data_IF_342314077532
#
_entry.id   IF_342314077532
#
_cell.length_a   1.000
_cell.length_b   1.000
_cell.length_c   1.000
_cell.angle_alpha   90.00
_cell.angle_beta   90.00
_cell.angle_gamma   90.00
#
_symmetry.space_group_name_H-M   'P 1'
#
loop_
_entity.id
_entity.type
_entity.pdbx_description
1 polymer ?
#
# COMPACT_ATOMS: atom_id res chain seq x y z
N UNK A 1 -53.94 -37.88 67.11
CA UNK A 1 -52.71 -37.97 67.52
C UNK A 1 -52.27 -38.81 65.96
N UNK A 2 -52.56 -39.60 65.43
CA UNK A 2 -52.19 -40.82 64.44
C UNK A 2 -52.12 -40.06 62.72
N UNK A 3 -52.93 -38.97 62.78
CA UNK A 3 -53.09 -38.67 61.60
C UNK A 3 -52.32 -37.79 60.95
N UNK A 4 -51.31 -36.55 61.83
CA UNK A 4 -50.60 -35.76 61.31
C UNK A 4 -49.44 -36.42 60.71
N UNK A 5 -48.91 -37.31 61.70
CA UNK A 5 -47.74 -37.78 61.00
C UNK A 5 -47.52 -38.16 59.56
N UNK A 6 -48.96 -38.86 58.97
CA UNK A 6 -49.13 -39.18 57.78
C UNK A 6 -49.12 -37.62 56.70
N UNK A 7 -49.66 -36.96 57.50
CA UNK A 7 -49.90 -35.22 56.54
C UNK A 7 -48.82 -35.04 56.64
N UNK A 8 -47.65 -34.67 57.45
CA UNK A 8 -46.31 -34.23 57.83
C UNK A 8 -45.46 -34.62 57.21
N UNK A 9 -45.56 -36.71 56.52
CA UNK A 9 -45.00 -36.95 55.72
C UNK A 9 -45.00 -36.78 54.00
N UNK A 10 -46.16 -36.43 53.90
CA UNK A 10 -46.89 -35.87 52.74
C UNK A 10 -46.33 -34.40 51.97
N UNK A 11 -46.50 -33.86 53.10
CA UNK A 11 -45.71 -32.58 53.06
C UNK A 11 -44.46 -32.51 52.57
N UNK A 12 -43.28 -33.10 53.44
CA UNK A 12 -42.55 -33.23 53.28
C UNK A 12 -41.84 -33.73 51.59
N UNK A 13 -42.47 -34.80 51.44
CA UNK A 13 -42.59 -35.50 49.91
C UNK A 13 -42.87 -33.99 48.77
N UNK A 14 -43.94 -33.23 49.04
CA UNK A 14 -44.48 -32.24 48.13
C UNK A 14 -43.29 -31.63 47.99
N UNK A 15 -42.65 -30.85 49.31
CA UNK A 15 -41.53 -29.57 49.47
C UNK A 15 -40.20 -30.42 48.24
N UNK A 16 -39.68 -31.73 48.20
CA UNK A 16 -38.56 -32.32 47.69
C UNK A 16 -39.01 -32.28 46.32
N UNK A 17 -40.33 -32.67 46.01
CA UNK A 17 -41.08 -32.93 44.68
C UNK A 17 -40.61 -31.68 43.76
N UNK A 18 -41.21 -29.89 44.49
CA UNK A 18 -40.80 -29.15 43.94
C UNK A 18 -39.59 -28.68 43.97
N UNK A 19 -38.85 -28.76 44.77
CA UNK A 19 -37.18 -28.61 44.68
C UNK A 19 -36.73 -29.06 43.87
N UNK A 20 -36.78 -30.37 43.34
CA UNK A 20 -36.43 -31.38 42.75
C UNK A 20 -36.72 -30.28 41.02
N UNK A 21 -37.96 -30.09 40.53
CA UNK A 21 -38.51 -29.82 39.79
C UNK A 21 -37.63 -28.29 39.16
N UNK A 22 -37.16 -27.29 40.19
CA UNK A 22 -36.53 -26.26 40.37
C UNK A 22 -35.22 -26.54 39.60
N UNK A 23 -34.53 -27.93 40.31
CA UNK A 23 -33.14 -28.09 40.33
C UNK A 23 -33.05 -28.22 38.86
N UNK A 24 -33.79 -29.08 38.28
CA UNK A 24 -33.97 -29.45 36.70
C UNK A 24 -34.10 -28.63 36.10
N UNK A 25 -35.14 -27.87 36.14
CA UNK A 25 -35.35 -26.77 35.60
C UNK A 25 -34.10 -25.60 35.15
N UNK A 26 -33.59 -25.66 36.56
CA UNK A 26 -32.03 -24.36 36.19
C UNK A 26 -30.72 -24.98 35.71
N UNK A 27 -30.97 -26.86 35.92
CA UNK A 27 -29.74 -27.63 34.83
C UNK A 27 -30.25 -27.63 33.70
N UNK A 28 -31.51 -27.40 33.18
CA UNK A 28 -31.82 -27.95 31.75
C UNK A 28 -31.43 -26.24 31.15
N UNK A 29 -31.86 -25.29 31.55
CA UNK A 29 -31.95 -23.66 31.02
C UNK A 29 -30.22 -23.63 30.68
N UNK A 30 -29.36 -23.81 32.17
CA UNK A 30 -28.02 -23.94 31.63
C UNK A 30 -27.48 -25.31 30.68
N UNK A 31 -27.84 -25.99 30.25
CA UNK A 31 -27.42 -27.09 29.73
C UNK A 31 -28.04 -26.60 28.20
N UNK A 32 -29.03 -25.99 27.96
CA UNK A 32 -29.80 -25.33 26.48
C UNK A 32 -28.57 -24.03 26.06
N UNK A 33 -28.16 -23.44 27.32
CA UNK A 33 -27.66 -22.04 27.11
C UNK A 33 -26.02 -22.37 26.60
N UNK A 34 -25.66 -23.56 27.03
CA UNK A 34 -24.29 -24.21 26.70
C UNK A 34 -24.45 -24.41 25.51
N UNK A 35 -25.03 -25.29 25.29
CA UNK A 35 -25.68 -25.84 23.89
C UNK A 35 -25.57 -24.82 22.72
N UNK A 36 -26.23 -24.16 23.04
CA UNK A 36 -26.34 -22.82 21.67
C UNK A 36 -25.03 -22.22 21.77
N UNK A 37 -24.34 -21.70 22.63
CA UNK A 37 -23.05 -21.18 22.57
C UNK A 37 -22.41 -22.08 21.86
N UNK A 38 -22.46 -23.47 22.19
CA UNK A 38 -21.22 -24.32 21.45
C UNK A 38 -21.82 -24.52 20.11
N UNK A 39 -23.16 -24.49 19.49
CA UNK A 39 -23.30 -24.25 18.38
C UNK A 39 -23.05 -22.87 17.66
N UNK A 40 -23.54 -21.93 18.11
CA UNK A 40 -23.06 -20.38 17.64
C UNK A 40 -21.40 -20.62 17.25
N UNK A 41 -20.72 -21.10 18.32
CA UNK A 41 -19.33 -20.87 17.99
C UNK A 41 -18.38 -21.99 16.50
N UNK A 42 -19.11 -23.24 16.79
CA UNK A 42 -19.34 -24.00 15.86
C UNK A 42 -19.42 -24.02 14.54
N UNK A 43 -20.46 -23.00 14.35
CA UNK A 43 -21.18 -22.41 12.61
C UNK A 43 -20.20 -21.02 12.41
N UNK A 44 -19.77 -20.33 13.58
CA UNK A 44 -18.93 -19.35 12.88
C UNK A 44 -17.35 -20.30 12.61
N UNK A 45 -16.84 -20.73 13.67
CA UNK A 45 -15.85 -21.49 13.33
C UNK A 45 -15.52 -22.62 11.79
N UNK A 46 -16.76 -23.09 11.38
CA UNK A 46 -17.41 -23.86 9.92
C UNK A 46 -16.92 -22.84 9.00
N UNK A 47 -17.67 -21.37 9.34
CA UNK A 47 -17.54 -20.66 8.17
C UNK A 47 -15.92 -20.14 7.61
N UNK A 48 -15.49 -19.21 9.37
CA UNK A 48 -13.90 -19.47 9.05
C UNK A 48 -13.34 -20.40 8.94
N UNK A 49 -13.53 -21.39 8.99
CA UNK A 49 -12.63 -22.40 8.56
C UNK A 49 -12.93 -22.89 6.79
N UNK A 50 -13.66 -22.80 6.27
CA UNK A 50 -14.09 -22.35 4.79
C UNK A 50 -13.81 -21.49 3.83
N UNK A 51 -13.72 -20.43 4.67
CA UNK A 51 -12.85 -19.06 4.00
C UNK A 51 -11.60 -18.78 3.92
N UNK A 52 -10.88 -19.36 5.06
CA UNK A 52 -9.68 -20.06 4.81
C UNK A 52 -9.07 -20.94 3.77
N UNK A 53 -9.65 -21.99 3.48
CA UNK A 53 -9.57 -22.83 2.84
C UNK A 53 -10.09 -22.49 1.05
N UNK A 54 -11.04 -21.51 0.96
CA UNK A 54 -11.45 -21.20 -0.35
C UNK A 54 -11.42 -20.25 -0.81
N UNK A 55 -10.83 -18.71 -0.13
CA UNK A 55 -10.27 -17.74 -1.09
C UNK A 55 -9.12 -17.85 -1.04
N UNK A 56 -8.70 -17.78 -3.05
CA UNK A 56 -7.32 -17.81 -3.13
C UNK A 56 -7.71 -16.48 -4.49
N UNK A 57 -6.80 -15.93 -3.90
CA UNK A 57 -6.21 -14.62 -5.35
C UNK A 57 -5.28 -15.43 -6.33
N UNK A 58 -5.93 -16.02 -7.96
CA UNK A 58 -4.53 -16.11 -8.72
C UNK A 58 -3.90 -15.62 -9.57
N UNK A 59 -3.01 -15.51 -9.37
CA UNK A 59 -1.84 -14.62 -10.87
C UNK A 59 -2.09 -14.96 -12.24
N UNK A 60 -2.23 -14.13 -12.81
CA UNK A 60 -2.77 -15.07 -14.27
C UNK A 60 -1.83 -14.79 -15.32
N UNK A 61 -0.62 -13.44 -15.13
CA UNK A 61 0.16 -13.04 -15.77
C UNK A 61 1.03 -12.04 -15.29
N UNK A 62 2.21 -11.82 -15.54
CA UNK A 62 2.97 -10.83 -15.09
C UNK A 62 3.86 -10.14 -16.35
N UNK A 63 3.78 -8.75 -16.42
CA UNK A 63 4.09 -8.15 -17.18
C UNK A 63 5.01 -6.70 -16.53
N UNK A 64 6.29 -7.17 -17.20
CA UNK A 64 6.99 -5.88 -16.78
C UNK A 64 7.61 -5.06 -17.67
N UNK A 65 7.62 -3.54 -17.23
CA UNK A 65 8.02 -2.32 -17.44
C UNK A 65 9.18 -2.00 -17.97
N UNK A 66 9.78 -1.84 -18.58
CA UNK A 66 11.16 -0.65 -18.37
C UNK A 66 11.11 0.47 -18.42
N UNK A 67 11.92 1.39 -17.60
CA UNK A 67 12.31 2.54 -17.86
C UNK A 67 12.64 3.27 -19.16
N UNK A 68 12.78 3.89 -19.97
CA UNK A 68 13.42 4.20 -21.19
C UNK A 68 12.46 5.27 -22.25
N UNK A 69 13.26 6.20 -23.22
CA UNK A 69 13.04 7.02 -24.21
C UNK A 69 12.35 5.95 -25.45
N UNK A 70 10.76 6.32 -25.04
CA UNK A 70 10.25 5.60 -26.25
C UNK A 70 10.33 6.93 -27.10
N UNK A 71 11.23 7.25 -28.66
CA UNK A 71 12.19 8.27 -29.14
C UNK A 71 10.87 9.25 -29.97
N UNK A 72 10.34 9.72 -30.54
CA UNK A 72 9.75 10.61 -31.64
C UNK A 72 11.07 10.16 -32.70
N UNK A 73 10.07 10.67 -33.96
CA UNK A 73 11.08 9.89 -35.48
C UNK A 73 12.14 10.26 -35.56
N UNK A 74 12.92 10.71 -35.07
CA UNK A 74 14.29 11.35 -35.16
C UNK A 74 15.49 10.64 -34.22
N UNK A 75 15.00 9.87 -33.49
CA UNK A 75 15.99 8.78 -32.65
C UNK A 75 15.81 7.72 -32.66
N UNK A 76 16.48 6.90 -31.83
CA UNK A 76 16.37 5.42 -31.67
C UNK A 76 16.33 5.40 -30.27
N UNK A 77 14.88 4.30 -29.91
CA UNK A 77 14.31 3.59 -28.59
C UNK A 77 15.39 3.34 -28.20
N UNK A 78 15.75 3.64 -26.55
CA UNK A 78 16.41 2.97 -25.54
C UNK A 78 15.73 2.57 -24.59
N UNK A 79 16.38 1.91 -24.21
CA UNK A 79 15.22 1.33 -22.53
C UNK A 79 16.59 0.75 -21.58
N UNK A 80 15.88 1.10 -20.72
CA UNK A 80 16.80 0.53 -19.53
C UNK A 80 17.21 -1.39 -19.48
N UNK A 81 18.21 -1.70 -18.86
CA UNK A 81 18.69 -3.07 -18.81
C UNK A 81 17.99 -3.66 -17.68
N UNK A 82 17.23 -2.93 -16.70
CA UNK A 82 16.66 -3.43 -15.90
C UNK A 82 14.79 -3.02 -15.73
N UNK A 83 14.07 -3.91 -15.39
CA UNK A 83 12.84 -3.61 -14.90
C UNK A 83 12.23 -2.65 -13.93
N UNK A 84 11.42 -1.72 -14.27
CA UNK A 84 11.03 -1.00 -12.91
C UNK A 84 10.16 -0.92 -12.23
N UNK A 85 8.96 -1.88 -13.38
CA UNK A 85 7.60 -1.60 -12.77
C UNK A 85 7.12 -2.81 -13.05
N UNK A 86 6.17 -3.57 -11.96
CA UNK A 86 5.92 -5.43 -12.56
C UNK A 86 4.16 -4.87 -12.73
N UNK A 87 3.60 -5.37 -13.61
CA UNK A 87 1.84 -5.08 -13.70
C UNK A 87 1.64 -7.13 -13.81
N UNK A 88 0.83 -7.56 -12.51
CA UNK A 88 0.25 -8.63 -12.31
C UNK A 88 -1.29 -8.57 -12.93
N UNK A 89 -1.32 -9.42 -13.46
CA UNK A 89 -2.80 -9.36 -13.70
C UNK A 89 -3.46 -10.57 -12.43
N UNK A 90 -4.15 -10.58 -11.72
CA UNK A 90 -4.82 -11.54 -10.84
C UNK A 90 -6.49 -11.38 -10.69
N UNK A 91 -6.88 -12.77 -10.68
CA UNK A 91 -8.51 -13.09 -10.75
C UNK A 91 -8.49 -13.61 -9.52
N UNK A 92 -9.93 -13.51 -8.87
CA UNK A 92 -10.06 -15.29 -7.95
C UNK A 92 -10.41 -16.34 -8.47
N UNK A 93 -10.13 -17.35 -7.73
CA UNK A 93 -10.78 -18.62 -7.84
C UNK A 93 -12.29 -19.12 -8.25
N UNK A 94 -12.61 -19.85 -9.27
CA UNK A 94 -13.86 -19.81 -8.73
C UNK A 94 -14.39 -20.57 -7.57
N UNK A 95 -15.48 -19.61 -7.27
CA UNK A 95 -15.96 -20.36 -5.83
C UNK A 95 -15.20 -19.77 -4.44
N UNK A 96 -14.17 -18.80 -4.65
CA UNK A 96 -13.63 -17.69 -3.73
C UNK A 96 -14.35 -17.12 -3.09
N UNK A 97 -14.74 -16.80 -1.75
CA UNK A 97 -15.39 -15.26 -1.25
C UNK A 97 -14.94 -14.48 -1.40
N UNK A 98 -15.41 -13.26 -1.47
CA UNK A 98 -14.57 -12.16 -1.63
C UNK A 98 -13.42 -11.35 -0.93
N UNK A 99 -12.53 -10.97 -1.36
CA UNK A 99 -11.21 -11.04 -1.01
C UNK A 99 -11.14 -8.92 -1.01
N UNK A 100 -10.77 -8.42 0.17
CA UNK A 100 -10.79 -7.37 0.63
C UNK A 100 -8.82 -7.35 0.45
N UNK A 101 -8.39 -6.51 -0.69
CA UNK A 101 -7.11 -5.92 -1.09
C UNK A 101 -6.60 -4.97 0.27
N UNK A 102 -7.06 -4.20 0.63
CA UNK A 102 -6.79 -3.64 1.73
C UNK A 102 -5.87 -4.37 2.94
N UNK A 103 -6.17 -5.63 2.86
CA UNK A 103 -5.39 -6.46 3.96
C UNK A 103 -4.95 -7.47 2.99
N UNK A 104 -4.62 -7.41 1.96
CA UNK A 104 -3.86 -8.25 1.08
C UNK A 104 -2.22 -7.50 1.52
N UNK A 105 -1.39 -8.42 1.80
CA UNK A 105 -0.04 -8.34 1.17
C UNK A 105 0.98 -8.67 0.43
N UNK A 106 1.75 -8.29 0.04
CA UNK A 106 2.53 -8.61 -1.26
C UNK A 106 3.90 -8.39 -0.88
N UNK A 107 4.20 -9.31 -0.89
CA UNK A 107 6.08 -9.89 -0.59
C UNK A 107 6.58 -9.94 -1.58
N UNK A 108 7.74 -8.92 -2.17
CA UNK A 108 8.86 -9.16 -3.32
C UNK A 108 9.84 -9.86 -2.60
N UNK A 109 10.57 -10.59 -3.49
CA UNK A 109 12.15 -10.61 -3.31
C UNK A 109 12.80 -10.48 -4.75
N UNK A 110 13.95 -10.47 -5.11
CA UNK A 110 15.13 -10.65 -5.95
C UNK A 110 16.20 -11.37 -5.42
N UNK A 111 16.19 -11.97 -4.03
CA UNK A 111 16.98 -12.69 -3.45
C UNK A 111 18.20 -11.82 -2.74
N UNK A 112 18.23 -10.95 -2.66
CA UNK A 112 18.69 -10.20 -1.91
C UNK A 112 18.56 -8.73 -0.69
N UNK A 113 17.38 -8.70 -1.55
CA UNK A 113 16.29 -7.52 -0.68
C UNK A 113 14.70 -8.17 -0.73
N UNK A 114 14.32 -7.59 0.01
CA UNK A 114 12.58 -8.34 0.32
C UNK A 114 11.89 -7.07 0.37
N UNK A 115 10.97 -6.65 0.53
CA UNK A 115 9.52 -5.61 0.23
C UNK A 115 8.25 -6.34 0.83
N UNK A 116 7.72 -5.88 1.92
CA UNK A 116 6.61 -5.93 2.30
C UNK A 116 5.24 -4.71 1.24
N UNK A 117 4.48 -5.11 0.76
CA UNK A 117 3.62 -4.05 0.28
C UNK A 117 2.25 -4.36 0.62
N UNK A 118 1.76 -2.79 0.63
CA UNK A 118 0.56 -2.82 1.37
C UNK A 118 -0.03 -2.20 -0.14
N UNK A 119 -1.61 -2.25 -0.21
CA UNK A 119 -2.66 -1.67 -0.94
C UNK A 119 -2.39 -0.15 -0.16
N UNK A 120 -2.48 0.46 -1.54
CA UNK A 120 -3.00 2.17 -0.82
C UNK A 120 -3.92 2.90 -1.69
N UNK A 121 -5.06 3.27 -1.60
CA UNK A 121 -5.32 4.29 -2.38
C UNK A 121 -4.51 5.68 -3.17
N UNK A 122 -4.74 5.30 -4.25
CA UNK A 122 -3.41 6.23 -5.29
C UNK A 122 -3.50 5.63 -6.71
N UNK A 123 -2.54 6.15 -7.96
CA UNK A 123 -2.87 5.84 -9.04
C UNK A 123 -1.38 6.07 -9.70
N UNK A 124 -1.15 4.89 -10.46
CA UNK A 124 0.04 5.59 -11.05
C UNK A 124 0.37 6.44 -11.85
N UNK A 125 1.52 7.03 -11.15
CA UNK A 125 2.16 8.42 -12.92
C UNK A 125 3.09 8.22 -13.23
N UNK A 126 3.65 8.79 -14.56
CA UNK A 126 4.27 8.71 -15.08
C UNK A 126 5.29 9.77 -15.89
N UNK A 127 6.43 10.10 -15.21
CA UNK A 127 6.96 11.60 -16.38
C UNK A 127 8.39 10.86 -17.05
N UNK A 128 8.59 12.14 -17.80
CA UNK A 128 10.11 12.03 -18.32
C UNK A 128 11.19 13.09 -17.79
N UNK A 129 12.06 12.25 -17.20
CA UNK A 129 13.03 12.83 -16.55
C UNK A 129 14.69 12.33 -17.42
N UNK A 130 15.48 13.62 -17.87
CA UNK A 130 16.35 13.96 -18.29
C UNK A 130 17.82 13.26 -17.38
N UNK A 131 18.23 12.10 -17.90
CA UNK A 131 19.44 11.25 -17.30
C UNK A 131 20.63 12.25 -18.15
N UNK A 132 21.32 12.32 -17.07
CA UNK A 132 23.01 12.72 -17.20
C UNK A 132 23.70 11.65 -17.66
N UNK A 133 25.42 11.41 -18.00
CA UNK A 133 26.07 10.73 -18.30
C UNK A 133 26.87 10.31 -16.89
N UNK A 134 26.59 9.94 -16.21
CA UNK A 134 27.06 9.09 -14.78
C UNK A 134 26.47 8.29 -13.91
N UNK A 135 26.96 7.58 -12.79
CA UNK A 135 26.38 6.81 -12.04
C UNK A 135 26.09 7.81 -10.71
N UNK A 136 24.60 8.87 -11.14
CA UNK A 136 23.87 9.35 -10.18
C UNK A 136 24.09 11.00 -9.97
N UNK A 137 24.05 11.27 -11.01
CA UNK A 137 24.30 13.25 -11.15
C UNK A 137 23.52 13.56 -12.22
N UNK A 138 22.30 14.33 -11.29
CA UNK A 138 21.98 15.16 -12.49
C UNK A 138 22.22 16.05 -12.84
N UNK A 139 22.68 16.25 -14.42
CA UNK A 139 23.25 17.00 -15.27
C UNK A 139 22.09 18.03 -15.66
N UNK A 140 21.95 19.32 -15.12
CA UNK A 140 20.60 20.25 -15.37
C UNK A 140 21.19 21.26 -17.25
N UNK A 141 21.81 20.11 -18.01
CA UNK A 141 21.90 20.41 -19.47
C UNK A 141 22.03 19.89 -20.54
N UNK A 142 21.04 19.12 -20.87
CA UNK A 142 20.32 18.93 -22.14
C UNK A 142 20.96 18.56 -23.21
N UNK A 143 22.62 18.61 -23.11
CA UNK A 143 23.13 18.51 -24.14
C UNK A 143 24.77 17.32 -24.42
N UNK A 144 24.72 16.12 -23.48
CA UNK A 144 25.51 15.31 -23.96
C UNK A 144 25.07 13.75 -24.11
N UNK A 145 23.80 13.38 -23.24
CA UNK A 145 23.94 12.26 -23.95
C UNK A 145 22.26 11.85 -24.33
N UNK A 146 21.27 13.12 -24.02
CA UNK A 146 19.95 12.75 -24.94
C UNK A 146 19.35 11.97 -24.76
N UNK A 147 19.72 11.33 -23.51
CA UNK A 147 18.70 10.00 -23.12
C UNK A 147 17.65 10.43 -21.95
N UNK A 148 15.94 10.58 -22.37
CA UNK A 148 15.23 10.64 -21.28
C UNK A 148 14.48 9.38 -20.80
N UNK A 149 14.94 9.20 -19.26
CA UNK A 149 14.09 8.14 -18.53
C UNK A 149 13.25 8.25 -18.32
N UNK A 150 12.36 7.31 -18.70
CA UNK A 150 10.10 7.29 -18.05
C UNK A 150 10.20 6.65 -16.52
N UNK A 151 9.72 7.49 -16.01
CA UNK A 151 9.95 7.11 -14.51
C UNK A 151 8.98 7.17 -13.85
N UNK A 152 7.90 5.71 -12.66
CA UNK A 152 7.00 5.34 -12.41
C UNK A 152 7.12 6.06 -11.11
N UNK A 153 5.89 6.38 -10.57
CA UNK A 153 5.80 6.99 -8.82
C UNK A 153 4.13 6.33 -8.78
N UNK A 154 3.99 6.44 -7.43
CA UNK A 154 2.90 6.37 -6.91
C UNK A 154 2.51 7.67 -6.34
N UNK A 155 1.43 8.14 -7.11
CA UNK A 155 0.11 9.07 -6.41
C UNK A 155 -0.71 9.19 -5.80
N UNK A 156 -0.71 9.58 -4.61
CA UNK A 156 -1.92 9.38 -3.50
C UNK A 156 -2.61 11.06 -3.50
N UNK A 157 -4.10 10.98 -4.13
CA UNK A 157 -4.39 11.82 -4.10
C UNK A 157 -5.51 12.46 -3.17
N UNK A 158 -5.55 13.05 -2.15
CA UNK A 158 -6.73 13.33 -1.78
C UNK A 158 -7.71 14.04 -1.97
N UNK A 159 -7.14 14.81 -2.86
CA UNK A 159 -8.69 15.86 -3.62
C UNK A 159 -10.04 15.68 -4.09
N UNK A 160 -10.83 15.40 -3.48
CA UNK A 160 -12.66 15.23 -3.76
C UNK A 160 -12.55 16.54 -4.26
N UNK A 161 -13.39 16.92 -5.64
CA UNK A 161 -13.79 18.01 -6.42
C UNK A 161 -14.09 19.38 -5.49
N UNK A 162 -14.56 19.46 -4.44
CA UNK A 162 -14.98 19.90 -3.17
C UNK A 162 -13.81 20.26 -2.06
N UNK A 163 -12.57 19.90 -2.29
CA UNK A 163 -11.72 20.18 -1.48
C UNK A 163 -10.42 21.14 -1.89
N UNK A 164 -10.67 21.76 -2.79
CA UNK A 164 -9.46 22.61 -3.78
C UNK A 164 -8.60 23.72 -3.17
N UNK A 165 -9.31 24.04 -1.84
CA UNK A 165 -8.70 25.49 -1.17
C UNK A 165 -7.30 25.04 -0.64
N UNK A 166 -6.79 25.77 -0.41
CA UNK A 166 -5.69 26.17 0.20
C UNK A 166 -5.38 26.48 1.31
N UNK A 167 -6.20 25.44 2.33
CA UNK A 167 -6.45 26.09 3.59
C UNK A 167 -5.50 24.67 4.40
N UNK A 168 -5.07 25.55 6.04
CA UNK A 168 -4.12 24.49 6.85
C UNK A 168 -4.63 23.07 7.02
N UNK A 169 -5.78 22.78 6.43
CA UNK A 169 -6.25 21.19 6.51
C UNK A 169 -5.98 20.42 5.41
N UNK A 170 -5.83 20.96 4.43
CA UNK A 170 -5.37 20.76 2.67
C UNK A 170 -4.38 19.56 2.84
N UNK A 171 -4.29 18.59 3.83
CA UNK A 171 -3.86 17.09 3.53
C UNK A 171 -4.82 16.37 4.38
N UNK A 172 -6.13 16.29 4.72
CA UNK A 172 -6.89 15.82 5.68
C UNK A 172 -7.38 14.27 4.36
N UNK A 173 -7.92 14.45 3.86
CA UNK A 173 -7.57 13.66 2.22
C UNK A 173 -6.75 12.19 1.98
N UNK A 174 -6.06 12.44 1.82
CA UNK A 174 -4.72 12.18 1.71
C UNK A 174 -3.82 11.25 2.93
N UNK A 175 -3.94 12.26 3.96
CA UNK A 175 -3.79 11.58 5.47
C UNK A 175 -4.55 10.75 5.72
N UNK A 176 -6.02 10.62 5.35
CA UNK A 176 -7.12 9.80 5.73
C UNK A 176 -6.37 8.61 4.66
N UNK A 177 -6.32 8.37 3.97
CA UNK A 177 -5.86 7.20 2.87
C UNK A 177 -4.54 6.58 3.27
N UNK A 178 -3.84 7.62 3.81
CA UNK A 178 -2.23 7.36 4.34
C UNK A 178 -2.39 6.48 6.01
N UNK A 179 -3.32 6.59 6.64
CA UNK A 179 -3.82 5.89 8.16
C UNK A 179 -4.75 5.21 8.12
N UNK A 180 -5.88 4.90 6.78
CA UNK A 180 -5.97 3.33 6.67
C UNK A 180 -4.91 2.38 6.56
N UNK A 181 -3.74 2.86 6.35
CA UNK A 181 -2.75 1.53 6.20
C UNK A 181 -2.03 1.90 7.06
N UNK A 182 -1.61 3.30 7.79
CA UNK A 182 -0.67 3.10 8.86
C UNK A 182 -1.63 4.48 9.79
N UNK A 183 -2.05 3.54 11.00
CA UNK A 183 -3.15 4.56 11.86
C UNK A 183 -2.43 5.47 12.32
N UNK A 184 -0.90 5.39 12.60
CA UNK A 184 -0.22 6.65 13.47
C UNK A 184 0.24 7.34 12.65
N UNK A 185 0.29 7.49 11.84
CA UNK A 185 0.38 8.37 10.05
C UNK A 185 0.22 9.96 10.50
N UNK A 186 0.61 10.44 10.50
CA UNK A 186 1.45 11.88 10.58
C UNK A 186 2.58 12.58 9.99
N UNK A 187 2.25 14.15 9.82
CA UNK A 187 3.35 15.32 8.56
C UNK A 187 4.51 15.34 9.68
N UNK A 188 4.90 15.35 9.47
CA UNK A 188 6.51 15.87 9.74
C UNK A 188 6.26 17.08 11.41
N UNK A 189 6.46 16.98 11.96
CA UNK A 189 6.43 18.63 13.04
C UNK A 189 7.27 19.19 13.28
N UNK A 190 8.68 18.33 13.50
CA UNK A 190 9.77 18.79 13.55
C UNK A 190 11.09 19.47 12.45
N UNK A 191 9.97 19.55 11.38
CA UNK A 191 10.46 20.30 9.94
C UNK A 191 10.63 22.01 10.18
N UNK A 192 11.70 22.41 11.03
CA UNK A 192 12.14 23.89 11.74
C UNK A 192 12.44 24.35 10.58
N UNK A 193 11.82 25.05 9.85
CA UNK A 193 11.76 26.26 8.72
C UNK A 193 11.82 27.09 9.92
N UNK A 194 12.31 27.58 10.96
CA UNK A 194 11.90 28.30 11.93
C UNK A 194 10.58 29.47 12.16
N UNK A 195 9.58 29.30 12.60
CA UNK A 195 8.76 29.79 13.65
C UNK A 195 7.43 29.21 13.18
N UNK A 196 6.77 28.64 13.45
CA UNK A 196 5.24 28.07 13.60
C UNK A 196 4.92 27.25 14.73
N UNK A 197 4.96 27.79 16.04
CA UNK A 197 3.76 26.99 16.79
C UNK A 197 2.94 27.22 16.79
N UNK A 198 2.25 25.68 17.29
CA UNK A 198 1.27 24.81 16.58
C UNK A 198 -0.53 25.55 16.98
N UNK A 199 -0.64 26.47 16.17
CA UNK A 199 -2.31 27.41 16.08
C UNK A 199 -2.52 28.07 14.97
N UNK A 200 -1.33 27.64 13.62
CA UNK A 200 -1.30 28.71 12.63
C UNK A 200 -0.66 27.99 11.32
N UNK A 201 -1.17 27.48 10.59
CA UNK A 201 -0.07 26.94 9.32
C UNK A 201 0.02 27.98 8.26
N UNK A 202 0.85 28.33 7.93
CA UNK A 202 1.65 29.12 6.86
C UNK A 202 2.15 29.03 6.02
N UNK A 203 2.10 27.91 4.58
CA UNK A 203 2.90 27.51 3.98
C UNK A 203 3.00 28.43 2.66
N UNK A 204 4.01 29.80 2.19
CA UNK A 204 4.43 30.28 1.33
C UNK A 204 6.31 29.51 1.22
N UNK A 205 5.87 28.91 0.00
CA UNK A 205 7.52 28.13 -0.75
C UNK A 205 8.78 29.11 0.06
N UNK A 206 9.11 28.30 0.82
CA UNK A 206 10.66 28.68 1.81
C UNK A 206 10.99 27.26 2.24
N UNK A 207 11.27 26.29 1.86
CA UNK A 207 11.89 25.34 1.30
C UNK A 207 11.49 24.66 3.27
N UNK A 208 10.17 23.65 2.85
CA UNK A 208 9.97 22.39 3.89
C UNK A 208 9.09 21.41 2.80
N UNK A 209 9.64 20.11 2.59
CA UNK A 209 9.39 19.32 2.28
C UNK A 209 8.53 18.29 3.24
N UNK A 210 6.93 18.60 3.00
CA UNK A 210 5.86 17.66 3.31
C UNK A 210 6.62 16.39 3.78
N UNK A 211 6.62 15.42 4.65
CA UNK A 211 7.34 13.97 5.13
C UNK A 211 6.10 13.29 5.35
N UNK A 212 5.46 12.06 5.30
CA UNK A 212 4.26 11.61 6.36
C UNK A 212 5.28 10.64 6.84
N UNK A 213 5.19 10.58 7.69
CA UNK A 213 5.61 9.24 8.63
C UNK A 213 5.14 7.95 8.75
N UNK A 214 5.24 6.87 9.18
CA UNK A 214 4.66 5.97 9.74
C UNK A 214 3.60 6.23 11.28
N UNK A 215 4.84 6.78 11.70
CA UNK A 215 4.18 6.56 13.24
C UNK A 215 4.94 7.76 14.05
N UNK A 216 4.35 8.77 14.72
CA UNK A 216 4.62 9.68 15.82
C UNK A 216 6.32 9.95 16.02
N UNK A 217 6.63 10.95 16.28
CA UNK A 217 7.93 11.08 16.74
C UNK A 217 7.97 10.54 17.81
N UNK A 218 8.72 9.72 18.74
CA UNK A 218 9.08 9.69 20.24
C UNK A 218 9.46 10.93 21.18
N UNK A 219 8.63 11.32 22.14
CA UNK A 219 8.76 12.70 22.96
C UNK A 219 10.25 12.33 23.48
N UNK A 220 10.76 10.73 23.79
CA UNK A 220 11.97 10.47 24.81
C UNK A 220 13.25 10.52 23.88
N UNK A 221 13.00 9.96 22.42
CA UNK A 221 13.95 9.47 21.31
C UNK A 221 14.22 10.78 20.16
N UNK A 222 13.10 11.40 20.20
CA UNK A 222 13.08 11.86 18.91
C UNK A 222 13.06 11.17 17.48
N UNK A 223 13.19 10.41 17.70
CA UNK A 223 12.70 9.33 16.27
C UNK A 223 11.71 8.76 15.97
N UNK A 224 11.65 9.66 14.89
CA UNK A 224 10.20 9.37 14.08
C UNK A 224 10.00 8.28 13.38
N UNK A 225 8.86 7.43 13.36
CA UNK A 225 9.11 6.35 12.24
C UNK A 225 9.71 5.99 11.07
N UNK A 226 8.82 5.30 10.08
CA UNK A 226 9.49 5.31 8.55
C UNK A 226 9.24 6.67 7.67
N UNK A 227 9.69 7.01 6.54
CA UNK A 227 9.25 8.15 6.03
C UNK A 227 8.35 7.02 5.01
N UNK A 228 7.47 7.63 4.57
CA UNK A 228 6.21 6.85 3.81
C UNK A 228 5.93 7.50 2.75
N UNK A 229 5.86 8.92 2.98
CA UNK A 229 5.27 9.27 1.52
C UNK A 229 5.98 10.67 1.79
N UNK A 230 6.31 11.50 0.38
CA UNK A 230 6.95 13.02 -0.24
C UNK A 230 5.50 13.94 -0.74
N UNK A 231 5.60 15.20 -0.13
CA UNK A 231 4.58 16.20 -1.03
C UNK A 231 5.01 16.29 -2.63
N UNK A 232 3.96 15.79 -3.83
CA UNK A 232 4.52 15.70 -5.02
C UNK A 232 4.66 17.18 -5.42
N UNK A 233 4.37 17.84 -5.10
CA UNK A 233 4.65 19.30 -5.44
C UNK A 233 6.10 19.82 -5.26
N UNK A 234 6.92 18.98 -4.82
CA UNK A 234 8.43 18.90 -4.29
C UNK A 234 9.09 18.79 -6.26
N UNK A 235 8.79 17.98 -6.61
CA UNK A 235 8.73 17.55 -8.38
C UNK A 235 7.96 18.19 -9.12
N UNK A 236 7.79 19.53 -8.74
CA UNK A 236 6.90 20.41 -10.16
C UNK A 236 7.75 21.26 -10.58
N UNK A 237 8.56 21.43 -11.67
CA UNK A 237 9.32 22.09 -12.31
C UNK A 237 8.34 23.70 -12.29
N UNK A 238 8.37 25.23 -11.91
CA UNK A 238 8.15 26.10 -12.50
C UNK A 238 7.25 26.56 -13.62
N UNK A 239 6.16 26.36 -13.51
CA UNK A 239 5.45 27.34 -14.50
C UNK A 239 5.01 27.71 -15.90
N UNK A 240 6.37 26.51 -16.70
CA UNK A 240 5.80 26.87 -18.34
C UNK A 240 5.59 25.18 -18.92
N UNK A 241 4.34 24.64 -19.02
CA UNK A 241 4.03 23.50 -19.65
C UNK A 241 4.62 23.40 -21.30
N UNK A 242 5.82 22.89 -21.30
CA UNK A 242 6.45 22.42 -22.39
C UNK A 242 7.39 21.04 -21.39
N UNK A 243 7.36 20.23 -22.03
CA UNK A 243 8.28 18.48 -21.82
C UNK A 243 9.03 18.11 -20.35
N UNK A 244 8.01 17.42 -19.63
CA UNK A 244 8.57 16.42 -18.73
C UNK A 244 7.88 16.57 -17.45
N UNK A 245 7.11 17.30 -17.30
CA UNK A 245 6.50 16.74 -15.67
C UNK A 245 5.46 15.89 -15.79
N UNK A 246 5.18 15.10 -14.49
CA UNK A 246 4.48 14.64 -13.58
C UNK A 246 3.04 15.40 -14.33
N UNK A 247 1.94 14.23 -14.71
CA UNK A 247 0.12 14.89 -15.17
C UNK A 247 0.01 15.39 -14.41
N UNK A 248 -0.90 16.63 -14.67
CA UNK A 248 -1.47 17.80 -13.46
C UNK A 248 -1.45 17.52 -11.68
N UNK A 249 -0.08 17.41 -11.71
CA UNK A 249 0.26 17.45 -10.11
C UNK A 249 0.10 19.05 -10.26
N UNK A 250 -1.02 18.97 -8.82
CA UNK A 250 -1.42 20.78 -8.47
C UNK A 250 -0.59 21.27 -7.72
N UNK A 251 0.44 21.76 -8.34
CA UNK A 251 1.20 22.69 -7.32
C UNK A 251 0.80 23.40 -6.36
N UNK A 252 -1.26 23.84 -6.15
CA UNK A 252 -1.72 25.14 -5.85
C UNK A 252 -2.71 23.72 -4.91
N UNK A 253 -2.48 22.80 -4.74
CA UNK A 253 -3.27 22.13 -3.50
C UNK A 253 -2.10 20.66 -2.92
N UNK A 254 -1.94 20.68 -1.36
CA UNK A 254 -1.47 19.99 -1.04
C UNK A 254 -1.79 18.80 -0.26
N UNK A 255 -2.60 18.36 -0.89
CA UNK A 255 -3.19 16.82 -1.04
C UNK A 255 -2.58 15.81 -2.39
N UNK A 256 -1.93 15.87 -2.64
CA UNK A 256 -0.86 15.12 -3.45
C UNK A 256 0.33 14.98 -3.32
N UNK A 257 0.49 13.01 -2.70
CA UNK A 257 1.60 12.69 -2.33
C UNK A 257 2.41 11.94 -3.25
N UNK A 258 3.43 11.20 -3.31
CA UNK A 258 4.59 10.18 -3.82
C UNK A 258 4.50 9.42 -2.32
N UNK A 259 3.99 8.14 -2.65
CA UNK A 259 4.07 6.97 -1.92
C UNK A 259 5.67 6.17 -1.59
N UNK A 260 5.91 5.87 -0.82
CA UNK A 260 7.10 5.23 -1.36
C UNK A 260 6.85 3.44 -1.80
N UNK A 261 7.74 3.28 -2.73
CA UNK A 261 7.81 2.42 -3.48
C UNK A 261 7.96 1.17 -3.14
N UNK A 262 8.61 0.40 -2.12
CA UNK A 262 9.21 -0.16 -1.53
C UNK A 262 8.02 -0.90 -0.18
N UNK A 263 6.99 -0.14 0.12
CA UNK A 263 6.04 0.10 1.06
C UNK A 263 4.97 -0.15 0.18
N UNK A 264 4.06 0.33 -0.54
CA UNK A 264 3.54 0.67 -1.27
C UNK A 264 2.93 0.25 -2.75
N UNK A 265 1.82 -0.62 -2.81
CA UNK A 265 0.99 -1.23 -4.47
C UNK A 265 -0.20 -0.41 -4.39
N UNK A 266 -0.08 -0.72 -6.11
CA UNK A 266 -1.58 0.21 -6.47
C UNK A 266 -2.24 -0.60 -7.01
N UNK A 267 -3.71 -0.42 -7.15
CA UNK A 267 -4.67 -1.28 -7.98
C UNK A 267 -5.29 -0.97 -9.00
N UNK A 268 -5.21 -1.25 -10.34
CA UNK A 268 -6.52 -0.77 -11.56
C UNK A 268 -7.32 -1.87 -11.71
N UNK A 269 -8.46 -1.20 -12.21
CA UNK A 269 -9.52 -1.84 -12.64
C UNK A 269 -9.15 -2.38 -13.99
N UNK A 270 -9.37 -3.77 -14.09
CA UNK A 270 -9.49 -4.12 -15.84
C UNK A 270 -11.01 -4.79 -15.87
N UNK A 271 -11.68 -5.54 -15.21
CA UNK A 271 -12.86 -6.02 -15.41
C UNK A 271 -13.75 -5.78 -14.47
N UNK A 272 -14.80 -5.31 -13.66
CA UNK A 272 -15.76 -5.56 -13.02
C UNK A 272 -17.17 -5.33 -13.44
N UNK A 273 -17.82 -6.47 -13.67
CA UNK A 273 -19.35 -6.45 -14.01
C UNK A 273 -20.39 -5.35 -12.80
N UNK A 274 -20.15 -5.96 -11.02
CA UNK A 274 -20.84 -5.88 -10.34
C UNK A 274 -20.70 -4.29 -9.78
N UNK A 275 -19.63 -3.72 -9.71
CA UNK A 275 -18.90 -2.80 -9.43
C UNK A 275 -18.76 -2.92 -7.78
N UNK A 276 -17.89 -4.11 -7.44
CA UNK A 276 -17.46 -4.47 -5.73
C UNK A 276 -16.49 -3.81 -6.15
N UNK A 277 -15.58 -3.25 -6.32
CA UNK A 277 -14.46 -2.53 -6.38
C UNK A 277 -14.42 -1.03 -7.01
N UNK A 278 -14.15 -0.62 -6.23
CA UNK A 278 -13.36 0.69 -5.90
C UNK A 278 -12.30 1.56 -5.22
N UNK A 279 -11.64 2.12 -5.69
CA UNK A 279 -10.03 2.35 -4.98
C UNK A 279 -10.40 3.03 -3.45
N UNK A 280 -11.21 3.24 -2.71
CA UNK A 280 -11.76 3.66 -1.62
C UNK A 280 -12.23 2.23 -0.59
N UNK A 281 -13.16 1.61 -1.32
CA UNK A 281 -13.08 -0.20 -1.20
C UNK A 281 -12.81 -0.91 -2.04
N UNK A 282 -11.43 -1.41 -1.86
CA UNK A 282 -11.09 -2.63 -3.64
C UNK A 282 -11.35 -3.83 -2.71
N UNK A 283 -13.06 -4.33 -2.46
CA UNK A 283 -13.21 -5.93 -2.57
C UNK A 283 -13.12 -6.39 -3.89
N UNK A 284 -12.64 -7.61 -4.04
CA UNK A 284 -12.70 -8.27 -5.43
C UNK A 284 -13.76 -9.75 -5.06
N UNK A 285 -14.20 -9.89 -6.10
CA UNK A 285 -15.54 -10.95 -6.17
C UNK A 285 -15.08 -11.96 -7.57
N UNK A 286 -15.71 -12.72 -7.39
CA UNK A 286 -15.84 -13.97 -8.33
C UNK A 286 -16.29 -13.23 -9.62
N UNK A 287 -15.58 -13.15 -10.66
CA UNK A 287 -15.75 -12.79 -12.07
C UNK A 287 -14.52 -10.98 -12.29
N UNK A 288 -14.04 -10.77 -11.13
CA UNK A 288 -13.05 -9.58 -11.42
C UNK A 288 -11.47 -9.99 -11.72
N UNK A 289 -11.57 -9.30 -12.65
CA UNK A 289 -10.16 -8.94 -12.73
C UNK A 289 -9.04 -7.69 -12.64
N UNK A 290 -8.13 -7.61 -11.56
CA UNK A 290 -7.61 -6.71 -11.43
C UNK A 290 -6.17 -6.58 -11.98
N UNK A 291 -5.28 -5.50 -11.67
CA UNK A 291 -4.23 -5.10 -12.22
C UNK A 291 -3.32 -4.69 -11.06
N UNK A 292 -2.82 -5.12 -10.60
CA UNK A 292 -1.66 -5.17 -9.56
C UNK A 292 -0.54 -4.59 -9.60
N UNK A 293 0.31 -3.22 -9.58
CA UNK A 293 1.57 -2.71 -10.17
C UNK A 293 1.90 -2.30 -9.15
N UNK A 294 3.21 -2.99 -8.69
CA UNK A 294 4.45 -3.20 -8.18
C UNK A 294 5.47 -1.94 -8.70
N UNK A 295 6.09 -1.05 -8.16
CA UNK A 295 7.59 -0.46 -8.80
C UNK A 295 8.61 -1.22 -7.77
N UNK A 296 9.91 -1.42 -8.48
CA UNK A 296 10.51 -2.47 -9.09
C UNK A 296 12.07 -1.66 -9.15
N UNK A 297 11.96 -0.40 -9.23
CA UNK A 297 13.23 0.64 -9.40
C UNK A 297 14.41 0.25 -8.49
N UNK A 298 15.35 0.21 -9.28
CA UNK A 298 16.49 -0.04 -8.65
C UNK A 298 16.83 1.49 -7.51
N UNK A 299 17.59 0.85 -6.56
CA UNK A 299 17.94 2.45 -5.31
C UNK A 299 18.65 3.77 -6.39
N UNK A 300 19.31 3.20 -6.99
CA UNK A 300 20.54 4.09 -8.04
C UNK A 300 19.68 4.81 -9.36
N UNK A 301 18.34 4.58 -9.50
CA UNK A 301 17.25 4.91 -10.17
C UNK A 301 17.45 6.68 -10.00
N UNK A 302 18.33 7.28 -10.97
CA UNK A 302 17.79 8.98 -10.89
C UNK A 302 17.16 9.78 -11.77
N UNK A 303 15.49 9.73 -10.62
CA UNK A 303 14.59 9.96 -10.83
C UNK A 303 13.94 11.22 -10.25
N UNK A 304 14.75 12.39 -9.38
CA UNK A 304 14.59 13.51 -8.96
C UNK A 304 14.76 14.60 -10.34
N UNK A 305 14.39 15.81 -10.03
CA UNK A 305 15.22 17.28 -10.48
C UNK A 305 16.26 17.49 -9.87
N UNK A 306 16.90 18.40 -10.28
CA UNK A 306 18.02 17.91 -9.98
C UNK A 306 18.84 18.27 -8.33
N UNK A 307 19.83 17.15 -8.04
CA UNK A 307 20.48 17.18 -6.55
C UNK A 307 19.94 17.57 -5.52
N UNK A 308 20.07 17.27 -4.62
CA UNK A 308 20.35 17.75 -2.97
C UNK A 308 18.85 17.49 -1.98
N UNK A 309 17.56 18.02 -2.75
CA UNK A 309 16.44 17.51 -1.68
C UNK A 309 15.93 16.78 -0.47
N UNK A 310 16.28 15.46 -1.30
CA UNK A 310 16.26 14.49 -0.43
C UNK A 310 16.82 12.92 -0.24
N UNK A 311 18.14 13.23 -1.15
CA UNK A 311 18.84 12.57 -1.03
C UNK A 311 19.94 13.17 -0.40
N UNK A 312 19.97 12.42 0.65
CA UNK A 312 21.47 12.26 1.99
C UNK A 312 22.19 11.91 1.36
N UNK A 313 22.74 12.42 -0.15
CA UNK A 313 23.94 11.91 -0.23
C UNK A 313 25.30 12.00 0.42
N UNK A 314 25.60 10.79 1.31
CA UNK A 314 26.52 10.89 1.99
C UNK A 314 27.12 11.86 2.97
N UNK A 315 27.18 12.03 4.43
CA UNK A 315 27.74 12.75 5.22
C UNK A 315 27.35 13.88 5.22
N UNK A 316 26.25 14.68 4.64
CA UNK A 316 25.60 16.02 5.04
C UNK A 316 24.62 16.01 6.38
N UNK A 317 24.80 16.57 7.75
CA UNK A 317 24.70 16.34 9.04
C UNK A 317 23.12 17.47 8.98
N UNK A 318 22.33 17.80 7.93
CA UNK A 318 21.04 18.28 8.04
C UNK A 318 20.21 18.33 8.55
N UNK A 319 19.79 17.04 8.88
CA UNK A 319 18.62 16.14 9.87
C UNK A 319 18.99 14.83 9.71
N UNK A 320 19.36 14.18 11.29
CA UNK A 320 19.59 12.77 11.45
C UNK A 320 18.81 11.65 11.15
N UNK A 321 17.54 12.33 10.86
CA UNK A 321 16.34 11.36 10.60
C UNK A 321 15.94 11.09 9.06
N UNK A 322 16.76 11.56 8.24
CA UNK A 322 16.47 11.05 7.09
C UNK A 322 17.98 10.26 5.99
N UNK A 323 19.24 10.12 6.80
CA UNK A 323 19.95 9.86 6.61
C UNK A 323 20.15 8.09 6.58
N UNK A 324 19.29 7.31 6.70
CA UNK A 324 18.72 6.54 6.49
C UNK A 324 16.95 5.65 6.22
N UNK A 325 16.37 6.81 6.00
CA UNK A 325 14.93 6.72 6.15
C UNK A 325 14.35 7.88 5.01
N UNK A 326 15.29 8.22 3.92
CA UNK A 326 14.75 9.04 2.52
C UNK A 326 13.76 8.04 1.76
N UNK A 327 12.82 8.56 1.68
CA UNK A 327 11.57 8.26 0.62
C UNK A 327 11.49 7.91 -0.69
N UNK A 328 11.90 6.54 -0.67
CA UNK A 328 12.15 6.49 -2.17
C UNK A 328 10.59 6.08 -2.94
N UNK A 329 10.62 7.83 -3.48
CA UNK A 329 8.94 7.47 -4.56
C UNK A 329 8.86 6.85 -5.81
N UNK A 330 10.10 6.36 -5.88
CA UNK A 330 9.93 5.62 -7.45
C UNK A 330 10.97 4.92 -7.51
N UNK A 331 11.57 4.36 -6.34
CA UNK A 331 12.62 3.32 -6.31
C UNK A 331 12.49 2.13 -5.38
N UNK A 332 12.34 0.96 -5.25
CA UNK A 332 12.06 0.19 -4.51
C UNK A 332 12.89 -0.52 -4.15
N UNK A 333 13.90 -0.41 -4.55
CA UNK A 333 15.50 -0.91 -4.50
C UNK A 333 15.86 -2.27 -4.82
N UNK A 334 14.51 -2.71 -5.88
CA UNK A 334 14.90 -4.20 -6.14
C UNK A 334 15.81 -4.20 -7.55
N UNK A 335 16.39 -5.65 -7.61
CA UNK A 335 17.14 -5.51 -8.90
C UNK A 335 16.63 -6.65 -10.18
N UNK A 336 16.20 -6.39 -11.17
CA UNK A 336 15.72 -6.77 -11.72
C UNK A 336 16.25 -7.08 -13.37
N UNK A 337 17.28 -7.16 -13.69
CA UNK A 337 18.31 -7.82 -14.27
C UNK A 337 18.04 -8.85 -15.20
N UNK A 338 18.51 -9.24 -16.20
CA UNK A 338 17.90 -9.92 -16.88
C UNK A 338 18.89 -11.38 -16.26
N UNK A 339 17.60 -12.80 -16.48
CA UNK A 339 18.58 -13.83 -15.67
C UNK A 339 18.16 -13.81 -13.86
N UNK A 340 17.89 -12.79 -13.50
CA UNK A 340 17.39 -12.39 -12.16
C UNK A 340 16.18 -13.34 -11.92
N UNK A 341 16.00 -14.07 -10.63
CA UNK A 341 15.06 -15.20 -9.85
C UNK A 341 14.05 -13.97 -9.03
N UNK A 342 13.01 -14.20 -9.20
CA UNK A 342 12.21 -12.88 -8.45
C UNK A 342 11.04 -14.10 -7.96
N UNK A 343 10.87 -13.96 -6.46
CA UNK A 343 9.80 -14.40 -5.77
C UNK A 343 9.02 -13.60 -5.57
N UNK A 344 7.24 -13.69 -5.97
CA UNK A 344 6.14 -12.70 -5.40
C UNK A 344 5.07 -13.56 -4.32
N UNK A 345 5.54 -12.89 -3.43
CA UNK A 345 4.03 -13.80 -2.19
C UNK A 345 3.05 -12.84 -1.82
N UNK A 346 1.66 -13.49 -2.07
CA UNK A 346 0.93 -12.78 -2.18
C UNK A 346 -0.14 -13.26 -0.64
N UNK A 347 -0.41 -12.74 0.16
CA UNK A 347 -1.55 -13.38 1.56
C UNK A 347 -2.40 -12.52 1.53
N UNK A 348 -3.25 -13.06 0.95
CA UNK A 348 -4.85 -12.14 1.78
C UNK A 348 -5.61 -12.30 3.17
N UNK A 349 -6.50 -11.79 3.55
CA UNK A 349 -6.68 -11.68 4.96
C UNK A 349 -7.06 -13.22 5.28
N UNK A 350 -8.12 -13.79 4.64
CA UNK A 350 -8.15 -15.28 4.83
C UNK A 350 -8.15 -16.02 3.97
N UNK A 351 -8.44 -17.24 3.69
CA UNK A 351 -7.42 -17.77 2.38
C UNK A 351 -6.22 -18.33 2.31
N UNK A 352 -5.67 -19.47 1.07
CA UNK A 352 -4.36 -19.41 0.71
C UNK A 352 -3.39 -18.85 0.14
N UNK A 353 -2.48 -18.23 0.77
CA UNK A 353 -1.26 -17.54 0.04
C UNK A 353 -1.05 -18.01 -1.37
N UNK A 354 -0.77 -17.15 -2.10
CA UNK A 354 -0.49 -17.69 -3.38
C UNK A 354 1.12 -17.00 -3.91
N UNK A 355 2.08 -17.84 -4.36
CA UNK A 355 3.70 -17.84 -4.53
C UNK A 355 3.37 -17.71 -6.08
N UNK A 356 4.29 -16.90 -6.54
CA UNK A 356 4.87 -17.26 -8.12
C UNK A 356 5.90 -16.73 -7.63
N UNK A 357 7.12 -18.10 -8.26
CA UNK A 357 8.33 -17.83 -9.04
C UNK A 357 8.65 -17.70 -10.26
N UNK A 358 9.69 -16.19 -10.45
CA UNK A 358 9.89 -16.52 -11.96
C UNK A 358 11.40 -16.19 -12.21
N UNK A 359 11.75 -16.05 -13.53
CA UNK A 359 13.41 -15.93 -14.04
C UNK A 359 13.00 -14.81 -15.03
N UNK A 360 13.21 -13.53 -15.12
CA UNK A 360 13.17 -13.16 -16.09
C UNK A 360 14.41 -13.51 -16.84
N UNK A 361 13.88 -13.30 -18.38
CA UNK A 361 14.17 -13.48 -19.59
C UNK A 361 15.87 -13.37 -19.76
N UNK A 362 16.82 -13.60 -20.53
CA UNK A 362 18.25 -13.93 -21.09
C UNK A 362 18.48 -12.14 -21.54
N UNK A 363 17.58 -12.02 -22.46
CA UNK A 363 17.28 -10.27 -22.31
C UNK A 363 15.96 -9.76 -22.73
N UNK A 364 15.63 -8.58 -22.76
CA UNK A 364 14.56 -7.51 -22.42
C UNK A 364 14.35 -6.89 -24.03
N UNK A 365 15.28 -7.29 -24.55
CA UNK A 365 14.77 -7.01 -26.31
C UNK A 365 14.53 -5.73 -26.45
N UNK A 366 14.08 -5.41 -27.93
CA UNK A 366 13.35 -3.46 -28.11
C UNK A 366 12.17 -3.33 -27.74
N UNK A 367 11.84 -4.13 -26.66
CA UNK A 367 9.87 -3.63 -26.40
C UNK A 367 10.30 -3.01 -25.08
N UNK A 368 9.63 -2.18 -24.57
CA UNK A 368 9.43 -1.15 -23.42
C UNK A 368 8.67 -2.39 -22.50
N UNK A 369 7.83 -3.30 -23.17
CA UNK A 369 6.90 -4.24 -22.09
C UNK A 369 8.03 -5.56 -21.89
N UNK A 370 7.88 -6.16 -21.03
CA UNK A 370 8.41 -7.42 -21.25
C UNK A 370 7.40 -8.72 -20.53
N UNK A 371 6.96 -9.63 -21.29
CA UNK A 371 6.53 -10.70 -20.23
C UNK A 371 7.12 -11.28 -19.58
N UNK A 372 7.35 -11.69 -18.52
CA UNK A 372 8.05 -12.42 -17.43
C UNK A 372 7.18 -13.31 -16.35
N UNK A 373 6.26 -13.60 -16.78
CA UNK A 373 5.29 -14.95 -16.25
C UNK A 373 3.67 -15.19 -17.15
N UNK A 374 3.89 -16.29 -17.51
CA UNK A 374 2.92 -16.55 -18.53
C UNK A 374 1.55 -16.64 -17.85
#
# INVERSE_FOLDING_TARGET
MMRDRRAQVGIGTLIIFIAMVLVAAVAAAVLIQTSGVLQQKAQTTGKEATKEVSSNIDIDSIEGWRGGLNSSTSKVDSFSDEIYRLDMRCSLKVGSEPVDLNQVVITITDGTMTNDLRYIEGSLVTAKAETGTGNGTYTSSASGAGLTNTTYRLLVDGSTAADHANGATGHTAAMTIFRNVYPDAHVDTDYNGTGLSATSYTLENSNGTAVIWSEAASSTTGVSGEAIAVDAGVFTNNTTAASGSYGKISSTLQDEYFARADKFYVVEEIRDEDKSYTSDNPVMNTGDLVKMIILTGPKDLVTGEGSDWLQGATTDGSDSKFQYNNPLVGEANLNLDPRSTITISMIPEGGAGTTVDFVTPSSFGTHVSVDVYP
#
